data_IF_432592493075
#
_entry.id   IF_432592493075
#
_cell.length_a   1.000
_cell.length_b   1.000
_cell.length_c   1.000
_cell.angle_alpha   90.00
_cell.angle_beta   90.00
_cell.angle_gamma   90.00
#
_symmetry.space_group_name_H-M   'P 1'
#
loop_
_entity.id
_entity.type
_entity.pdbx_description
1 polymer ?
#
# COMPACT_ATOMS: atom_id res chain seq x y z
N UNK A 1 -16.54 -4.58 -9.37
CA UNK A 1 -15.30 -5.72 -9.17
C UNK A 1 -15.13 -5.97 -7.35
N UNK A 2 -15.11 -7.57 -7.58
CA UNK A 2 -14.54 -7.78 -6.56
C UNK A 2 -13.47 -7.28 -5.20
N UNK A 3 -13.40 -6.63 -4.01
CA UNK A 3 -12.53 -6.77 -3.13
C UNK A 3 -11.80 -7.44 -2.62
N UNK A 4 -10.37 -7.64 -3.08
CA UNK A 4 -9.45 -8.74 -3.08
C UNK A 4 -7.89 -8.24 -2.85
N UNK A 5 -7.22 -9.29 -2.39
CA UNK A 5 -5.70 -8.64 -1.94
C UNK A 5 -5.01 -10.23 -2.53
N UNK A 6 -4.20 -10.20 -3.65
CA UNK A 6 -3.32 -11.21 -3.74
C UNK A 6 -1.85 -11.11 -3.93
N UNK A 7 -1.54 -11.88 -3.82
CA UNK A 7 0.52 -11.73 -3.63
C UNK A 7 1.22 -12.84 -3.98
N UNK A 8 2.35 -12.46 -4.39
CA UNK A 8 3.06 -13.01 -4.81
C UNK A 8 4.90 -13.00 -4.74
N UNK A 9 5.60 -13.77 -5.08
CA UNK A 9 7.55 -13.59 -4.61
C UNK A 9 7.44 -13.50 -5.79
N UNK A 10 8.37 -12.38 -5.97
CA UNK A 10 9.08 -12.13 -7.58
C UNK A 10 10.39 -11.24 -7.57
N UNK A 11 11.61 -11.61 -7.78
CA UNK A 11 13.20 -11.05 -7.74
C UNK A 11 13.37 -10.69 -6.32
N UNK A 12 13.22 -11.39 -5.60
CA UNK A 12 12.99 -11.42 -3.99
C UNK A 12 12.32 -10.32 -3.22
N UNK A 13 11.13 -9.44 -4.14
CA UNK A 13 10.29 -9.01 -3.57
C UNK A 13 9.05 -9.37 -3.63
N UNK A 14 8.10 -9.55 -2.13
CA UNK A 14 6.60 -9.55 -1.84
C UNK A 14 5.69 -8.61 -2.39
N UNK A 15 5.42 -8.49 -3.95
CA UNK A 15 4.47 -8.63 -4.35
C UNK A 15 2.81 -8.15 -3.74
N UNK A 16 1.85 -7.44 -3.34
CA UNK A 16 0.65 -7.45 -3.14
C UNK A 16 -0.14 -6.43 -3.84
N UNK A 17 -1.05 -7.11 -5.09
CA UNK A 17 -1.83 -6.75 -5.77
C UNK A 17 -3.52 -6.71 -4.83
N UNK A 18 -4.07 -4.94 -4.80
CA UNK A 18 -4.51 -4.66 -4.25
C UNK A 18 -6.09 -4.81 -5.48
N UNK A 19 -7.06 -5.43 -4.90
CA UNK A 19 -8.78 -5.18 -6.32
C UNK A 19 -9.44 -4.57 -5.87
N UNK A 20 -10.30 -3.52 -6.76
CA UNK A 20 -11.82 -3.01 -5.82
C UNK A 20 -10.92 -1.86 -4.89
N UNK A 21 -11.90 -1.86 -3.86
CA UNK A 21 -11.65 -0.74 -3.08
C UNK A 21 -11.07 -1.11 -1.72
N UNK A 22 -10.29 0.29 -1.17
CA UNK A 22 -9.61 0.20 0.04
C UNK A 22 -10.40 1.17 0.95
N UNK A 23 -11.09 0.67 1.96
CA UNK A 23 -12.11 1.72 2.20
C UNK A 23 -12.31 1.49 3.98
N UNK A 24 -12.47 2.18 4.81
CA UNK A 24 -13.32 1.78 6.34
C UNK A 24 -13.70 0.73 6.19
N UNK A 25 -14.73 0.12 5.62
CA UNK A 25 -15.37 -1.42 5.86
C UNK A 25 -14.40 -2.59 5.72
N UNK A 26 -13.49 -2.16 4.84
CA UNK A 26 -12.21 -3.59 4.73
C UNK A 26 -10.65 -3.45 5.23
N UNK A 27 -10.72 -2.47 5.75
CA UNK A 27 -9.26 -1.82 5.73
C UNK A 27 -8.69 -3.00 7.05
N UNK A 28 -9.92 -3.41 8.24
CA UNK A 28 -9.09 -4.43 9.16
C UNK A 28 -8.52 -5.70 8.78
N UNK A 29 -10.07 -6.07 7.54
CA UNK A 29 -9.43 -7.05 7.39
C UNK A 29 -8.49 -7.12 6.31
N UNK A 30 -8.04 -6.46 5.73
CA UNK A 30 -6.31 -6.33 4.94
C UNK A 30 -4.91 -5.93 5.85
N UNK A 31 -5.53 -4.72 6.88
CA UNK A 31 -4.33 -4.85 7.73
C UNK A 31 -4.28 -6.67 8.27
N UNK A 32 -5.07 -7.01 8.49
CA UNK A 32 -4.84 -8.70 9.44
C UNK A 32 -4.00 -9.34 8.23
N UNK A 33 -4.48 -9.56 7.44
CA UNK A 33 -3.98 -10.03 6.24
C UNK A 33 -2.70 -9.84 5.83
N UNK A 34 -2.35 -8.65 6.10
CA UNK A 34 -0.97 -7.68 5.69
C UNK A 34 -0.40 -8.43 6.99
N UNK A 35 -0.56 -7.93 8.31
CA UNK A 35 0.33 -8.43 9.32
C UNK A 35 0.37 -9.65 9.13
N UNK A 36 0.15 -10.86 8.96
CA UNK A 36 0.52 -12.31 8.55
C UNK A 36 1.79 -12.09 7.16
N UNK A 37 1.09 -11.90 6.46
CA UNK A 37 2.46 -11.86 5.39
C UNK A 37 3.07 -11.55 5.73
N UNK A 38 3.72 -10.49 6.15
CA UNK A 38 4.42 -9.23 6.19
C UNK A 38 5.62 -10.23 7.55
N UNK A 39 4.81 -10.97 8.73
CA UNK A 39 5.44 -11.54 9.73
C UNK A 39 6.02 -13.08 9.10
N UNK A 40 5.65 -13.14 8.34
CA UNK A 40 6.33 -14.88 7.43
C UNK A 40 7.10 -14.71 6.56
N UNK A 41 7.53 -13.37 6.11
CA UNK A 41 8.33 -13.05 5.10
C UNK A 41 9.14 -11.88 5.29
N UNK A 42 10.68 -11.40 4.76
CA UNK A 42 11.40 -10.98 5.03
C UNK A 42 11.88 -9.72 4.03
N UNK A 43 10.93 -10.12 2.99
CA UNK A 43 11.25 -9.30 1.51
C UNK A 43 11.34 -8.11 1.44
N UNK A 44 11.68 -7.01 1.20
CA UNK A 44 10.91 -5.93 0.51
C UNK A 44 9.82 -6.02 -0.16
N UNK A 45 8.86 -4.85 -0.05
CA UNK A 45 7.37 -5.01 -0.28
C UNK A 45 6.88 -4.33 -1.61
N UNK A 46 6.29 -4.90 -2.31
CA UNK A 46 5.44 -3.47 -3.21
C UNK A 46 3.93 -3.75 -2.86
N UNK A 47 3.08 -2.88 -3.28
CA UNK A 47 1.69 -2.68 -3.02
C UNK A 47 1.76 -2.14 -4.52
N UNK A 48 0.93 -2.76 -5.18
CA UNK A 48 0.46 -3.27 -6.74
C UNK A 48 -1.02 -2.46 -6.55
N UNK A 49 -0.83 -0.91 -7.09
CA UNK A 49 -2.81 -0.74 -6.94
C UNK A 49 -3.13 -0.22 -8.35
N UNK A 50 -2.51 -1.20 -9.41
CA UNK A 50 -2.98 -1.08 -10.75
C UNK A 50 -4.71 -1.58 -10.98
N UNK A 51 -5.04 -2.80 -10.10
CA UNK A 51 -6.43 -2.54 -10.22
C UNK A 51 -7.35 -2.98 -9.44
N UNK A 52 -6.99 -1.39 -8.49
CA UNK A 52 -7.37 -0.75 -7.54
C UNK A 52 -8.49 0.51 -7.77
N UNK A 53 -9.37 0.77 -7.52
CA UNK A 53 -10.37 1.53 -8.26
C UNK A 53 -11.15 2.71 -6.75
N UNK A 54 -10.44 2.58 -5.32
CA UNK A 54 -10.86 3.43 -5.06
C UNK A 54 -10.04 3.29 -3.70
N UNK A 55 -9.75 4.44 -2.74
CA UNK A 55 -8.56 4.17 -1.75
C UNK A 55 -9.15 5.69 -0.82
N UNK A 56 -9.81 5.70 0.59
CA UNK A 56 -10.16 6.35 1.16
C UNK A 56 -8.81 6.98 2.52
N UNK A 57 -9.05 7.75 3.45
CA UNK A 57 -8.24 8.10 4.20
C UNK A 57 -8.03 6.32 5.21
N UNK A 58 -8.91 6.03 5.35
CA UNK A 58 -8.35 4.36 5.83
C UNK A 58 -7.57 3.89 5.47
N UNK A 59 -7.91 3.42 3.83
CA UNK A 59 -6.62 2.83 2.88
C UNK A 59 -5.15 3.50 3.15
N UNK A 60 -5.45 4.92 2.81
CA UNK A 60 -4.25 6.04 2.64
C UNK A 60 -3.31 5.50 4.37
N UNK A 61 -4.35 5.20 5.57
CA UNK A 61 -3.38 5.17 6.81
C UNK A 61 -3.09 3.36 7.16
N UNK A 62 -3.66 2.80 5.96
CA UNK A 62 -3.38 1.30 6.26
C UNK A 62 -2.08 0.92 5.45
N UNK A 63 -1.77 1.87 3.96
CA UNK A 63 -0.38 1.88 3.53
C UNK A 63 0.93 3.06 4.61
N UNK A 64 0.85 3.88 5.07
CA UNK A 64 1.14 4.24 6.09
C UNK A 64 1.59 3.57 6.98
N UNK A 65 0.54 3.20 7.61
CA UNK A 65 1.50 1.80 8.63
C UNK A 65 1.83 1.14 8.19
N UNK A 66 2.06 0.45 6.84
CA UNK A 66 2.58 -0.50 6.85
C UNK A 66 3.82 0.00 6.53
N UNK A 67 4.22 1.03 5.99
CA UNK A 67 5.39 1.60 5.64
C UNK A 67 6.09 1.94 6.76
N UNK A 68 5.99 2.37 7.89
CA UNK A 68 5.98 2.50 9.07
C UNK A 68 6.80 1.52 10.01
N UNK A 69 5.91 0.58 9.87
CA UNK A 69 6.30 -0.59 10.27
C UNK A 69 7.38 -1.29 9.43
N UNK A 70 7.46 -1.68 8.27
CA UNK A 70 8.35 -1.99 7.58
C UNK A 70 9.74 -1.45 7.66
N UNK A 71 10.04 -0.22 7.56
CA UNK A 71 11.15 0.62 7.66
C UNK A 71 11.73 0.57 9.17
N UNK A 72 10.76 0.01 10.19
CA UNK A 72 11.51 -0.23 11.26
C UNK A 72 12.01 -1.43 11.67
N UNK A 73 11.97 -2.02 10.31
CA UNK A 73 12.31 -3.88 10.40
C UNK A 73 13.63 -3.76 9.92
N UNK A 74 13.91 -2.21 8.87
CA UNK A 74 15.32 -2.10 7.67
C UNK A 74 14.53 -2.56 6.55
N UNK A 75 12.87 -3.07 6.00
CA UNK A 75 12.46 -3.09 4.66
C UNK A 75 11.59 -2.13 4.48
N UNK A 76 11.46 -2.33 2.98
CA UNK A 76 11.57 -0.80 2.10
C UNK A 76 9.89 -1.41 1.62
N UNK A 77 8.79 -0.47 1.90
CA UNK A 77 7.90 -0.55 0.79
C UNK A 77 7.81 0.49 0.12
N UNK A 78 7.52 -0.27 -1.63
CA UNK A 78 7.36 0.24 -2.59
C UNK A 78 5.53 0.53 -3.00
N UNK A 79 5.54 1.89 -4.03
CA UNK A 79 4.13 1.71 -4.12
C UNK A 79 4.00 2.03 -5.59
N UNK A 80 3.48 0.96 -6.64
CA UNK A 80 3.16 1.41 -7.98
C UNK A 80 1.79 1.29 -8.70
N UNK A 81 1.59 1.61 -9.90
CA UNK A 81 1.27 1.90 -10.47
C UNK A 81 -0.86 2.55 -9.99
N UNK A 82 -0.44 3.46 -8.90
CA UNK A 82 -1.46 4.30 -8.37
C UNK A 82 -2.22 5.17 -9.39
N UNK A 83 -3.93 5.03 -9.63
CA UNK A 83 -4.55 5.99 -10.36
C UNK A 83 -3.95 7.59 -9.43
N UNK A 84 -4.64 8.43 -11.10
CA UNK A 84 -4.37 9.79 -10.12
C UNK A 84 -5.37 9.75 -8.88
N UNK A 85 -6.81 9.10 -9.20
CA UNK A 85 -7.84 9.34 -8.19
C UNK A 85 -7.06 8.92 -7.00
N UNK A 86 -6.66 7.32 -6.71
CA UNK A 86 -5.77 7.05 -5.64
C UNK A 86 -4.70 7.72 -5.01
N UNK A 87 -3.92 8.91 -5.81
CA UNK A 87 -2.71 9.33 -5.70
C UNK A 87 -3.44 11.15 -4.85
N UNK A 88 -4.11 11.42 -5.27
CA UNK A 88 -5.03 12.45 -5.20
C UNK A 88 -5.62 12.31 -3.67
N UNK A 89 -5.99 11.36 -3.39
CA UNK A 89 -6.56 11.03 -2.45
C UNK A 89 -5.70 10.66 -0.89
N UNK A 90 -4.81 10.31 -1.45
CA UNK A 90 -3.72 10.06 -0.44
C UNK A 90 -2.92 11.68 -0.41
N UNK A 91 -3.32 12.65 -1.16
CA UNK A 91 -2.85 13.71 -0.91
C UNK A 91 -3.41 14.80 0.26
N UNK A 92 -4.26 14.00 -0.12
CA UNK A 92 -4.93 15.09 1.43
C UNK A 92 -4.62 14.16 2.47
N UNK A 93 -4.53 13.52 2.75
CA UNK A 93 -3.85 12.79 3.78
C UNK A 93 -2.35 13.39 4.09
N UNK A 94 -2.05 13.60 3.34
CA UNK A 94 -0.74 14.33 3.12
C UNK A 94 -0.31 15.30 4.55
N UNK A 95 -1.09 15.83 5.04
CA UNK A 95 -0.90 15.97 6.12
C UNK A 95 0.30 15.53 7.23
N UNK A 96 -0.20 13.97 6.97
CA UNK A 96 0.85 13.10 7.62
C UNK A 96 1.95 13.10 6.78
N UNK A 97 3.06 13.37 8.44
CA UNK A 97 4.44 13.49 7.54
C UNK A 97 4.98 11.96 6.74
N UNK A 98 5.00 10.97 7.31
CA UNK A 98 5.17 9.91 6.48
C UNK A 98 4.30 9.38 4.74
N UNK A 99 3.46 9.87 4.86
CA UNK A 99 2.54 9.67 4.08
C UNK A 99 3.21 10.65 2.75
N UNK A 100 4.01 11.78 3.18
CA UNK A 100 4.54 12.65 2.41
C UNK A 100 5.95 11.94 1.41
N UNK A 101 6.80 11.52 2.10
CA UNK A 101 7.91 10.83 1.96
C UNK A 101 7.38 9.89 0.48
N UNK A 102 6.23 9.02 1.28
CA UNK A 102 5.54 7.97 0.04
C UNK A 102 5.01 8.29 -1.36
N UNK A 103 4.76 9.65 -0.61
CA UNK A 103 4.23 10.69 -2.04
C UNK A 103 4.93 10.67 -3.21
N UNK A 104 5.95 11.52 -2.03
CA UNK A 104 7.05 11.64 -3.21
C UNK A 104 7.61 10.61 -4.17
N UNK A 105 7.35 9.41 -3.10
CA UNK A 105 8.59 8.55 -4.14
C UNK A 105 7.28 8.00 -5.48
N UNK A 106 6.03 8.22 -5.18
CA UNK A 106 5.24 7.43 -6.20
C UNK A 106 5.38 8.59 -7.04
N UNK A 107 5.44 9.55 -6.83
CA UNK A 107 5.25 10.71 -8.33
C UNK A 107 6.83 10.32 -9.06
N UNK A 108 7.69 9.23 -8.39
CA UNK A 108 8.72 9.33 -9.39
C UNK A 108 8.45 8.12 -10.03
N UNK A 109 7.83 7.40 -9.53
CA UNK A 109 7.96 5.66 -10.01
C UNK A 109 6.72 6.04 -11.02
N UNK A 110 5.61 6.62 -10.97
CA UNK A 110 4.94 6.92 -11.95
C UNK A 110 5.21 7.30 -12.98
N UNK A 111 6.17 7.80 -13.21
CA UNK A 111 6.43 8.57 -14.59
C UNK A 111 6.95 7.61 -15.70
#
# INVERSE_FOLDING_TARGET
MENKMEHEIENGQLIISFYGEIDGYNVAYYRNKLNVLLAINDDDVIFDFKHTTFIDSAGVGLVLGRYQQLSKEGRKLSLRRLSNTAYKXXXXXXELSGLFEIMEYLKEAQI
#
